data_IF_341620516812
#
_entry.id   IF_341620516812
#
_cell.length_a   1.000
_cell.length_b   1.000
_cell.length_c   1.000
_cell.angle_alpha   90.00
_cell.angle_beta   90.00
_cell.angle_gamma   90.00
#
_symmetry.space_group_name_H-M   'P 1'
#
loop_
_entity.id
_entity.type
_entity.pdbx_description
1 polymer ?
#
# COMPACT_ATOMS: atom_id res chain seq x y z
N UNK A 1 16.88 16.72 -5.53
CA UNK A 1 17.27 15.09 -5.58
C UNK A 1 17.68 14.40 -4.60
N UNK A 2 17.02 13.12 -4.17
CA UNK A 2 17.41 12.55 -3.10
C UNK A 2 17.92 11.56 -3.34
N UNK A 3 19.19 11.11 -3.20
CA UNK A 3 19.92 9.76 -3.41
C UNK A 3 19.01 8.38 -2.72
N UNK A 4 17.92 8.79 -1.63
CA UNK A 4 16.92 7.50 -1.24
C UNK A 4 15.70 7.88 -0.94
N UNK A 5 14.78 7.00 -0.83
CA UNK A 5 13.41 7.09 -0.32
C UNK A 5 13.17 5.76 0.08
N UNK A 6 12.72 6.58 1.56
CA UNK A 6 12.36 5.19 2.62
C UNK A 6 10.59 5.50 2.93
N UNK A 7 10.42 4.30 2.21
CA UNK A 7 8.14 4.43 2.96
C UNK A 7 8.57 2.91 3.55
N UNK A 8 7.56 3.00 4.84
CA UNK A 8 7.28 1.62 5.34
C UNK A 8 5.55 1.82 6.09
N UNK A 9 5.39 1.10 5.47
CA UNK A 9 3.56 1.32 6.32
C UNK A 9 2.96 2.17 5.73
N UNK A 10 3.21 2.80 4.52
CA UNK A 10 2.25 3.85 3.94
C UNK A 10 1.82 3.51 2.50
N UNK A 11 2.12 3.02 1.84
CA UNK A 11 1.74 2.88 0.59
C UNK A 11 0.33 2.40 0.27
N UNK A 12 0.01 0.92 1.39
CA UNK A 12 -1.33 0.48 1.18
C UNK A 12 -2.42 1.24 1.94
N UNK A 13 -2.04 2.52 2.44
CA UNK A 13 -2.64 3.59 2.89
C UNK A 13 -2.89 4.73 2.07
N UNK A 14 -2.38 4.48 0.64
CA UNK A 14 -2.74 5.52 -0.44
C UNK A 14 -3.50 4.84 -1.59
N UNK A 15 -4.48 5.91 -1.71
CA UNK A 15 -6.01 5.11 -2.42
C UNK A 15 -5.29 5.37 -4.23
N UNK A 16 -4.16 6.09 -4.40
CA UNK A 16 -3.43 6.02 -6.21
C UNK A 16 -1.71 5.59 -5.82
N UNK A 17 -1.33 4.65 -5.76
CA UNK A 17 -0.14 3.92 -5.34
C UNK A 17 0.60 4.05 -6.62
N UNK A 18 0.14 4.26 -8.35
CA UNK A 18 1.02 4.44 -8.78
C UNK A 18 1.07 5.56 -8.98
N UNK A 19 0.53 6.70 -9.08
CA UNK A 19 0.77 8.66 -8.90
C UNK A 19 1.77 8.65 -7.56
N UNK A 20 1.55 7.96 -6.24
CA UNK A 20 2.26 7.93 -5.02
C UNK A 20 3.80 7.47 -5.40
N UNK A 21 4.51 6.31 -6.39
CA UNK A 21 5.29 5.61 -6.85
C UNK A 21 6.00 6.78 -7.56
N UNK A 22 5.41 6.99 -9.05
CA UNK A 22 5.57 7.84 -9.97
C UNK A 22 6.32 9.74 -8.91
N UNK A 23 5.35 9.87 -8.34
CA UNK A 23 6.02 11.20 -7.53
C UNK A 23 7.24 10.94 -6.41
N UNK A 24 7.33 9.31 -5.88
CA UNK A 24 8.97 9.55 -4.99
C UNK A 24 9.67 9.39 -6.27
N UNK A 25 9.72 8.96 -7.38
CA UNK A 25 10.48 8.57 -8.52
C UNK A 25 11.11 9.82 -8.99
N UNK A 26 9.93 11.00 -9.10
CA UNK A 26 10.36 12.18 -9.30
C UNK A 26 11.47 12.87 -8.33
N UNK A 27 11.18 12.84 -7.29
CA UNK A 27 11.84 13.59 -5.91
C UNK A 27 13.47 12.19 -5.63
N UNK A 28 13.48 11.18 -6.56
CA UNK A 28 14.95 10.33 -6.59
C UNK A 28 15.80 11.13 -7.64
N UNK A 29 17.25 11.04 -7.48
CA UNK A 29 18.08 11.14 -8.34
C UNK A 29 18.03 9.85 -9.35
N UNK A 30 18.51 10.09 -10.34
CA UNK A 30 18.88 9.13 -11.71
C UNK A 30 19.53 7.57 -10.81
N UNK A 31 19.65 6.76 -11.08
CA UNK A 31 20.39 5.51 -9.74
C UNK A 31 19.74 5.61 -8.81
N UNK A 32 19.11 6.90 -7.99
CA UNK A 32 19.03 6.59 -6.10
C UNK A 32 18.17 5.81 -6.05
N UNK A 33 18.07 4.93 -4.72
CA UNK A 33 17.03 4.45 -4.17
C UNK A 33 15.91 4.29 -3.83
N UNK A 34 15.16 3.01 -3.64
CA UNK A 34 13.75 3.09 -2.53
C UNK A 34 14.13 1.94 -2.06
N UNK A 35 13.80 2.23 -0.46
CA UNK A 35 13.26 1.29 0.25
C UNK A 35 11.73 1.07 0.65
N UNK A 36 11.23 0.10 0.49
CA UNK A 36 9.85 -0.31 0.36
C UNK A 36 9.38 -1.25 1.32
N UNK A 37 8.83 -1.10 2.68
CA UNK A 37 8.22 -1.86 3.22
C UNK A 37 6.92 -1.75 3.43
N UNK A 38 5.89 -2.72 2.85
CA UNK A 38 4.27 -3.35 3.14
C UNK A 38 4.51 -4.55 4.25
N UNK A 39 2.93 -4.16 4.38
CA UNK A 39 2.53 -5.01 5.49
C UNK A 39 2.19 -6.22 4.43
N UNK A 40 2.63 -7.95 5.38
CA UNK A 40 2.19 -9.07 5.15
C UNK A 40 0.77 -9.18 5.13
N UNK A 41 -0.46 -9.54 4.63
CA UNK A 41 -1.75 -9.71 4.70
C UNK A 41 -1.76 -10.78 6.51
N UNK A 42 -0.85 -11.73 5.64
CA UNK A 42 -0.82 -12.71 7.06
C UNK A 42 -0.37 -13.06 8.39
N UNK A 43 0.41 -11.95 8.44
CA UNK A 43 0.86 -11.28 9.77
C UNK A 43 -0.35 -10.27 10.73
N UNK A 44 -1.05 -9.79 9.60
CA UNK A 44 -1.90 -8.79 9.72
C UNK A 44 -3.62 -8.69 9.91
N UNK A 45 -4.04 -7.53 10.24
CA UNK A 45 -5.43 -7.65 9.94
C UNK A 45 -6.45 -8.03 8.82
N UNK A 46 -5.27 -7.82 7.59
CA UNK A 46 -6.30 -7.93 6.15
C UNK A 46 -6.20 -9.42 5.57
N UNK A 47 -5.97 -10.08 6.67
CA UNK A 47 -5.18 -11.55 6.44
C UNK A 47 -6.42 -12.66 5.57
N UNK A 48 -7.89 -11.96 5.94
CA UNK A 48 -9.03 -12.53 4.98
C UNK A 48 -9.48 -11.62 3.69
N UNK A 49 -8.91 -10.70 3.41
CA UNK A 49 -8.95 -9.85 2.54
C UNK A 49 -8.63 -10.68 0.97
N UNK A 50 -8.77 -10.90 -0.22
CA UNK A 50 -8.09 -10.63 -1.18
C UNK A 50 -6.99 -9.93 -1.54
N UNK A 51 -6.30 -10.61 -2.04
CA UNK A 51 -4.59 -9.51 -3.03
C UNK A 51 -5.55 -8.92 -3.75
N UNK A 52 -5.23 -7.38 -3.74
CA UNK A 52 -5.59 -6.13 -5.14
C UNK A 52 -4.65 -6.67 -6.38
N UNK A 53 -5.27 -7.00 -7.49
CA UNK A 53 -5.02 -7.40 -8.68
C UNK A 53 -4.08 -6.09 -9.50
N UNK A 54 -3.17 -6.10 -10.67
CA UNK A 54 -2.92 -4.72 -11.22
C UNK A 54 -3.73 -4.05 -11.81
N UNK A 55 -4.90 -4.79 -12.41
CA UNK A 55 -5.30 -4.33 -13.18
C UNK A 55 -6.46 -3.29 -12.33
N UNK A 56 -6.85 -3.29 -11.27
CA UNK A 56 -7.42 -2.50 -10.27
C UNK A 56 -6.56 -1.22 -9.99
N UNK A 57 -5.28 -1.60 -9.74
CA UNK A 57 -4.39 -0.35 -9.53
C UNK A 57 -4.44 0.29 -10.66
N UNK A 58 -4.35 -0.34 -11.71
CA UNK A 58 -4.20 0.50 -13.37
C UNK A 58 -5.69 0.87 -13.67
N UNK A 59 -6.57 0.49 -12.82
CA UNK A 59 -8.21 1.09 -13.17
C UNK A 59 -8.01 2.90 -12.08
N UNK A 60 -7.67 2.41 -10.65
CA UNK A 60 -7.52 3.59 -10.21
C UNK A 60 -6.58 5.07 -10.82
N UNK A 61 -5.92 4.20 -11.32
CA UNK A 61 -4.62 5.20 -12.05
C UNK A 61 -5.35 6.21 -12.80
N UNK A 62 -5.69 5.33 -13.83
CA UNK A 62 -5.99 5.97 -15.02
C UNK A 62 -7.47 6.63 -14.48
N UNK A 63 -8.43 6.59 -13.27
CA UNK A 63 -9.52 6.94 -13.22
C UNK A 63 -9.09 8.62 -12.06
N UNK A 64 -7.59 8.75 -12.05
CA UNK A 64 -6.86 9.62 -11.19
C UNK A 64 -7.70 9.67 -9.66
N UNK A 65 -7.67 8.16 -9.36
CA UNK A 65 -8.57 8.24 -8.03
C UNK A 65 -7.91 9.03 -6.67
N UNK A 66 -8.52 9.91 -6.18
CA UNK A 66 -8.06 10.81 -4.82
C UNK A 66 -8.07 10.24 -3.60
N UNK A 67 -7.90 10.87 -2.38
CA UNK A 67 -8.07 10.19 -1.22
C UNK A 67 -9.19 10.59 -0.60
N UNK A 68 -10.36 10.84 -1.11
CA UNK A 68 -11.65 10.63 -0.97
C UNK A 68 -12.47 9.45 -1.15
N UNK A 69 -11.59 8.55 -2.09
CA UNK A 69 -12.30 7.06 -2.65
C UNK A 69 -12.53 6.44 -1.34
N UNK A 70 -13.87 5.91 -1.00
CA UNK A 70 -14.46 5.23 -0.44
C UNK A 70 -15.16 3.77 -0.86
N UNK A 71 -14.68 3.07 -2.00
CA UNK A 71 -14.96 2.12 -2.93
C UNK A 71 -14.35 0.65 -1.88
N UNK A 72 -13.15 1.16 -0.78
CA UNK A 72 -12.40 -0.27 -0.45
C UNK A 72 -13.08 -0.16 1.30
N UNK A 73 -14.14 0.61 1.13
CA UNK A 73 -14.65 0.59 2.80
C UNK A 73 -15.31 -0.17 3.31
N UNK A 74 -16.20 -0.43 2.32
CA UNK A 74 -17.03 -1.84 2.68
C UNK A 74 -16.38 -3.30 2.42
N UNK A 75 -15.41 -3.11 1.85
CA UNK A 75 -14.74 -4.70 1.96
C UNK A 75 -13.64 -4.37 3.31
N UNK A 76 -12.83 -3.39 3.13
CA UNK A 76 -12.10 -3.22 4.61
C UNK A 76 -13.18 -3.32 6.25
N UNK A 77 -13.90 -3.03 6.20
CA UNK A 77 -15.29 -3.76 7.04
C UNK A 77 -15.50 -4.73 7.37
N UNK A 78 -15.66 -5.45 6.02
CA UNK A 78 -16.25 -6.98 6.41
C UNK A 78 -15.67 -7.74 6.63
N UNK A 79 -14.23 -8.06 6.22
CA UNK A 79 -12.84 -8.39 6.28
C UNK A 79 -12.02 -8.23 7.26
N UNK A 80 -11.88 -7.16 7.79
CA UNK A 80 -11.05 -7.01 9.07
C UNK A 80 -10.80 -7.88 10.10
N UNK A 81 -10.12 -8.09 10.79
CA UNK A 81 -9.82 -8.89 11.60
C UNK A 81 -9.38 -8.19 13.22
N UNK A 82 -10.10 -7.58 13.79
CA UNK A 82 -10.64 -6.72 14.71
C UNK A 82 -9.51 -7.35 16.39
N UNK A 83 -9.45 -8.95 15.88
CA UNK A 83 -8.35 -9.44 17.01
C UNK A 83 -6.87 -9.45 16.66
N UNK A 84 -6.78 -9.19 15.31
CA UNK A 84 -5.37 -8.54 14.90
C UNK A 84 -4.80 -7.57 14.88
N UNK A 85 -6.05 -6.53 15.17
CA UNK A 85 -5.69 -5.06 15.39
C UNK A 85 -4.68 -4.68 15.97
N UNK A 86 -3.34 -3.86 15.80
CA UNK A 86 -2.52 -3.17 16.69
C UNK A 86 -3.24 -2.62 17.86
N UNK A 87 -2.17 -2.25 19.02
CA UNK A 87 -2.40 -1.39 19.96
C UNK A 87 -3.88 -1.28 20.80
N UNK A 88 -4.71 -0.87 21.20
CA UNK A 88 -5.85 -0.62 21.90
C UNK A 88 -7.10 -1.45 21.05
N UNK A 89 -7.88 -2.07 21.57
CA UNK A 89 -8.85 -3.27 20.87
C UNK A 89 -10.36 -1.88 20.98
N UNK A 90 -10.61 -2.32 19.42
CA UNK A 90 -11.98 -1.01 19.50
C UNK A 90 -12.92 -2.12 18.97
N UNK A 91 -14.37 -1.81 19.09
CA UNK A 91 -15.47 -2.47 18.90
C UNK A 91 -15.77 -2.02 17.44
N UNK A 92 -16.76 -3.16 16.44
CA UNK A 92 -16.83 -2.95 15.50
C UNK A 92 -17.51 -1.60 14.95
N UNK A 93 -18.45 -1.05 15.62
CA UNK A 93 -18.82 0.16 15.39
C UNK A 93 -18.15 1.45 15.64
N UNK A 94 -17.07 1.15 16.54
CA UNK A 94 -15.85 2.01 16.47
C UNK A 94 -14.95 2.31 15.35
N UNK A 95 -14.82 0.86 14.91
CA UNK A 95 -13.61 0.66 13.40
C UNK A 95 -14.65 1.10 12.61
N UNK A 96 -15.94 1.53 12.04
CA UNK A 96 -16.42 1.76 10.51
C UNK A 96 -16.77 2.85 11.16
N UNK A 97 -16.61 3.73 12.07
CA UNK A 97 -16.74 4.73 12.07
C UNK A 97 -15.35 5.72 11.87
N UNK A 98 -14.12 5.11 12.41
CA UNK A 98 -12.63 4.99 11.97
C UNK A 98 -12.62 5.44 10.49
N UNK A 99 -13.10 3.80 9.78
CA UNK A 99 -13.16 3.77 8.29
C UNK A 99 -13.92 4.68 7.19
N UNK A 100 -15.02 5.22 8.14
CA UNK A 100 -15.96 6.86 7.28
C UNK A 100 -15.13 7.70 7.21
N UNK A 101 -14.27 7.90 8.55
CA UNK A 101 -13.42 8.77 8.86
C UNK A 101 -12.08 9.12 8.20
N UNK A 102 -11.60 8.02 7.01
CA UNK A 102 -10.61 7.76 6.01
C UNK A 102 -9.73 9.11 5.83
N UNK A 103 -10.53 10.08 5.54
CA UNK A 103 -10.08 11.17 4.96
C UNK A 103 -8.99 11.91 6.15
N UNK A 104 -9.36 11.80 7.25
CA UNK A 104 -8.93 12.76 8.42
C UNK A 104 -7.82 11.54 9.15
N UNK A 105 -8.10 10.44 9.46
CA UNK A 105 -7.11 9.75 10.00
C UNK A 105 -6.20 8.32 9.46
N UNK A 106 -6.17 8.55 8.09
CA UNK A 106 -5.78 7.67 7.15
C UNK A 106 -5.28 6.34 7.37
N UNK A 107 -6.61 5.69 8.11
CA UNK A 107 -6.35 3.91 8.69
C UNK A 107 -6.92 3.01 7.64
N UNK A 108 -7.53 2.98 6.63
CA UNK A 108 -7.92 2.24 5.74
C UNK A 108 -6.68 2.06 5.14
N UNK A 109 -6.43 0.36 4.68
CA UNK A 109 -5.67 -0.04 4.03
C UNK A 109 -6.41 -0.07 2.43
N UNK A 110 -6.40 0.96 1.58
CA UNK A 110 -7.04 0.50 0.23
C UNK A 110 -6.85 -0.56 -0.63
N UNK A 111 -5.07 -1.20 -0.76
CA UNK A 111 -4.91 -2.31 -1.14
C UNK A 111 -3.94 -3.40 -0.61
N UNK A 112 -4.34 -4.59 -0.45
CA UNK A 112 -3.47 -5.99 -0.48
C UNK A 112 -2.66 -6.15 -1.17
N UNK A 113 -0.99 -6.48 -0.71
CA UNK A 113 0.08 -6.16 -1.89
C UNK A 113 0.59 -7.42 -1.47
N UNK A 114 1.00 -7.96 -2.57
CA UNK A 114 1.81 -9.51 -2.67
C UNK A 114 2.55 -9.26 -3.58
N UNK A 115 3.83 -10.47 -3.62
CA UNK A 115 4.98 -10.46 -4.53
C UNK A 115 4.31 -9.73 -5.89
N UNK A 116 3.70 -9.90 -6.60
CA UNK A 116 3.18 -10.29 -8.24
C UNK A 116 2.86 -8.72 -8.13
N UNK A 117 2.13 -8.52 -7.23
CA UNK A 117 1.43 -7.11 -7.43
C UNK A 117 2.45 -5.83 -7.31
N UNK A 118 3.47 -6.47 -6.51
CA UNK A 118 4.55 -5.21 -6.15
C UNK A 118 5.64 -4.97 -7.60
N UNK A 119 5.77 -6.54 -8.16
CA UNK A 119 6.73 -6.37 -9.17
C UNK A 119 6.03 -5.81 -10.40
N UNK A 120 4.56 -6.21 -10.85
CA UNK A 120 3.90 -5.32 -11.90
C UNK A 120 4.02 -4.12 -11.71
N UNK A 121 3.81 -3.12 -10.19
CA UNK A 121 3.59 -1.82 -10.14
C UNK A 121 4.81 -1.57 -10.50
N UNK A 122 6.10 -1.44 -9.74
CA UNK A 122 7.11 -1.31 -9.85
C UNK A 122 7.39 -1.46 -11.24
N UNK A 123 7.93 -2.02 -12.00
CA UNK A 123 8.25 -2.09 -12.70
C UNK A 123 7.47 -1.27 -14.27
N UNK A 124 5.94 -1.25 -13.81
CA UNK A 124 4.98 0.06 -14.66
C UNK A 124 5.65 0.89 -13.97
N UNK A 125 6.29 1.65 -13.36
CA UNK A 125 6.68 3.03 -12.68
C UNK A 125 8.54 2.76 -13.27
N UNK A 126 8.76 2.05 -13.98
CA UNK A 126 10.07 1.77 -14.22
C UNK A 126 11.28 1.88 -13.29
N UNK A 127 11.18 1.40 -12.20
CA UNK A 127 12.07 0.71 -11.08
C UNK A 127 12.92 -0.58 -11.12
N UNK A 128 13.88 -0.52 -11.13
CA UNK A 128 14.47 -2.27 -10.86
C UNK A 128 14.54 -2.61 -9.52
N UNK A 129 13.98 -3.90 -9.43
CA UNK A 129 13.86 -4.47 -8.54
C UNK A 129 15.02 -5.00 -8.40
N UNK A 130 15.93 -4.86 -7.36
CA UNK A 130 17.32 -5.31 -6.71
C UNK A 130 17.24 -6.41 -5.46
N UNK A 131 16.44 -6.11 -4.40
CA UNK A 131 16.51 -7.42 -3.68
C UNK A 131 14.34 -6.90 -3.10
N UNK A 132 14.00 -8.21 -2.69
CA UNK A 132 12.88 -8.94 -2.01
C UNK A 132 13.35 -9.68 -1.04
N UNK A 133 12.56 -9.42 0.14
CA UNK A 133 12.68 -10.29 1.31
C UNK A 133 10.80 -10.33 1.93
N UNK A 134 10.46 -11.36 2.22
CA UNK A 134 9.01 -11.93 2.29
C UNK A 134 9.55 -12.33 4.23
N UNK A 135 8.90 -11.38 5.03
CA UNK A 135 8.69 -11.77 6.62
C UNK A 135 7.52 -11.97 6.76
N UNK A 136 7.05 -12.72 7.64
CA UNK A 136 5.72 -13.18 8.30
C UNK A 136 4.60 -11.71 8.12
N UNK A 137 5.22 -10.67 8.49
CA UNK A 137 4.24 -9.35 9.02
C UNK A 137 4.56 -8.71 7.68
N UNK A 138 5.75 -8.77 6.87
CA UNK A 138 6.35 -7.72 6.68
C UNK A 138 6.61 -7.81 4.60
N UNK A 139 6.55 -7.13 3.82
CA UNK A 139 7.19 -7.36 2.51
C UNK A 139 8.05 -5.89 2.40
N UNK A 140 9.40 -6.95 2.01
CA UNK A 140 10.57 -5.50 2.19
C UNK A 140 11.45 -5.59 0.66
N UNK A 141 10.85 -4.36 -0.03
CA UNK A 141 11.79 -4.60 -1.47
C UNK A 141 12.45 -2.94 -1.21
N UNK A 142 13.72 -3.75 -2.12
CA UNK A 142 15.10 -2.60 -2.32
C UNK A 142 14.89 -2.54 -3.78
N UNK A 143 14.46 -1.22 -4.54
CA UNK A 143 14.75 -0.96 -5.87
C UNK A 143 15.51 0.24 -6.10
N UNK A 144 15.73 0.58 -7.68
CA UNK A 144 16.37 1.54 -8.21
C UNK A 144 15.75 2.60 -9.53
N UNK A 145 15.81 3.76 -8.88
CA UNK A 145 15.25 4.64 -9.88
C UNK A 145 16.08 4.11 -11.10
N UNK A 146 15.25 3.81 -12.27
CA UNK A 146 16.00 3.76 -13.58
C UNK A 146 15.92 4.53 -14.18
N UNK A 147 16.87 5.35 -14.94
CA UNK A 147 17.05 7.08 -15.69
C UNK A 147 16.00 6.56 -16.77
#
# INVERSE_FOLDING_TARGET
AYDAVVSSHCLEHVANPIKALLRWKQVLKSEGFMLLILPHKIGNFDHKRNDTTFEHIMSDFKNDVDENDDTHFKEFIDFFDLEKKPGKKISLEEHIEITKNNFKNREVHHHVFNKKLIYETLNYCDFEILDYLEEKEDLIIFCKNKI
#
